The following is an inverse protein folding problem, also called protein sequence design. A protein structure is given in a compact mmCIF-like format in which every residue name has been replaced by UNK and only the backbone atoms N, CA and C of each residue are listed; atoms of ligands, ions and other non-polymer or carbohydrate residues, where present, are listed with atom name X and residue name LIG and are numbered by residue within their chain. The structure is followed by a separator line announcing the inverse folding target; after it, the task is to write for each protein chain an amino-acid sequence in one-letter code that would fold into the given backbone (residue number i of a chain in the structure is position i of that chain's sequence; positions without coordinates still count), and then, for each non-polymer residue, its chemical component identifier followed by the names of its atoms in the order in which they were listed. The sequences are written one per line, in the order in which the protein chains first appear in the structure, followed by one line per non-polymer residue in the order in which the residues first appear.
data_IF_077815115106
#
_entry.id   IF_077815115106
#
_cell.length_a   1.000
_cell.length_b   1.000
_cell.length_c   1.000
_cell.angle_alpha   90.00
_cell.angle_beta   90.00
_cell.angle_gamma   90.00
#
_symmetry.space_group_name_H-M   'P 1'
#
loop_
_entity.id
_entity.type
_entity.pdbx_description
1 polymer ?
#
# COMPACT_ATOMS: atom_id res chain seq x y z
N UNK A 1 -37.00 -12.91 -5.08
CA UNK A 1 -36.15 -14.10 -4.63
C UNK A 1 -35.93 -14.12 -3.28
N UNK A 2 -36.96 -14.92 -2.76
CA UNK A 2 -36.61 -15.46 -1.40
C UNK A 2 -35.36 -16.18 -1.36
N UNK A 3 -34.79 -15.96 -0.16
CA UNK A 3 -33.87 -16.30 0.10
C UNK A 3 -33.61 -17.66 1.10
N UNK A 4 -33.41 -18.63 1.12
CA UNK A 4 -34.18 -19.84 1.75
C UNK A 4 -32.83 -19.69 2.62
N UNK A 5 -33.28 -19.58 3.75
CA UNK A 5 -32.43 -19.44 4.89
C UNK A 5 -31.27 -21.05 5.68
N UNK A 6 -30.78 -21.48 4.56
CA UNK A 6 -31.00 -23.43 4.57
C UNK A 6 -29.47 -23.73 3.50
N UNK A 7 -29.32 -22.54 2.58
CA UNK A 7 -28.24 -22.45 1.08
C UNK A 7 -26.69 -22.10 1.85
N UNK A 8 -25.80 -23.26 1.82
CA UNK A 8 -24.45 -22.84 2.03
C UNK A 8 -23.96 -22.41 0.57
N UNK A 9 -23.33 -20.97 0.60
CA UNK A 9 -22.39 -20.16 -0.22
C UNK A 9 -20.89 -20.79 -0.56
N UNK A 10 -21.02 -21.33 -0.94
CA UNK A 10 -19.30 -21.45 -1.73
C UNK A 10 -19.02 -20.76 -2.73
N UNK A 11 -17.88 -20.11 -2.64
CA UNK A 11 -18.00 -19.17 -4.02
C UNK A 11 -16.23 -19.07 -4.03
N UNK A 12 -15.65 -19.24 -4.98
CA UNK A 12 -14.24 -19.57 -5.52
C UNK A 12 -13.67 -17.86 -6.10
N UNK A 13 -12.85 -17.36 -5.18
CA UNK A 13 -12.16 -15.56 -5.83
C UNK A 13 -10.80 -15.78 -5.75
N UNK A 14 -10.64 -16.00 -7.40
CA UNK A 14 -9.37 -16.04 -7.71
C UNK A 14 -9.07 -14.76 -7.35
N UNK A 15 -7.10 -14.17 -7.64
CA UNK A 15 -6.34 -13.16 -8.08
C UNK A 15 -7.16 -12.19 -8.95
N UNK A 16 -7.06 -12.89 -10.35
CA UNK A 16 -7.77 -12.00 -11.44
C UNK A 16 -9.04 -11.60 -11.48
N UNK A 17 -9.87 -11.99 -11.30
CA UNK A 17 -11.68 -11.67 -10.65
C UNK A 17 -11.16 -10.47 -9.07
N UNK A 18 -10.35 -10.65 -8.27
CA UNK A 18 -9.91 -9.64 -7.11
C UNK A 18 -9.91 -8.73 -7.64
N UNK A 19 -8.76 -9.02 -8.80
CA UNK A 19 -8.09 -7.68 -9.14
C UNK A 19 -8.69 -6.84 -10.22
N UNK A 20 -9.71 -7.45 -11.12
CA UNK A 20 -10.74 -6.82 -11.71
C UNK A 20 -12.04 -6.43 -10.73
N UNK A 21 -12.52 -6.65 -9.70
CA UNK A 21 -13.11 -6.16 -8.89
C UNK A 21 -12.56 -4.87 -8.43
N UNK A 22 -11.37 -4.87 -8.25
CA UNK A 22 -10.88 -3.65 -6.82
C UNK A 22 -9.77 -2.64 -8.27
N UNK A 23 -9.90 -3.00 -9.81
CA UNK A 23 -8.96 -2.34 -10.46
C UNK A 23 -9.10 -0.71 -10.70
N UNK A 24 -10.55 0.32 -10.73
CA UNK A 24 -10.12 1.26 -10.10
C UNK A 24 -9.91 2.13 -8.33
N UNK A 25 -10.02 0.98 -7.85
CA UNK A 25 -9.59 1.25 -6.56
C UNK A 25 -8.16 1.92 -6.42
N UNK A 26 -7.65 0.41 -7.01
CA UNK A 26 -5.77 0.41 -7.55
C UNK A 26 -5.24 1.37 -8.26
N UNK A 27 -5.94 2.24 -9.62
CA UNK A 27 -6.09 3.13 -10.60
C UNK A 27 -5.64 4.54 -9.33
N UNK A 28 -7.11 4.49 -8.30
CA UNK A 28 -7.44 5.73 -7.88
C UNK A 28 -5.85 6.09 -6.69
N UNK A 29 -5.46 5.12 -6.36
CA UNK A 29 -3.86 4.74 -5.19
C UNK A 29 -2.65 5.25 -5.74
N UNK A 30 -2.48 4.96 -7.16
CA UNK A 30 -1.58 5.40 -7.88
C UNK A 30 -1.68 7.36 -8.20
N UNK A 31 -3.39 7.38 -8.74
CA UNK A 31 -2.94 8.55 -8.74
C UNK A 31 -2.67 9.84 -7.86
N UNK A 32 -3.24 9.24 -6.35
CA UNK A 32 -2.52 9.50 -5.38
C UNK A 32 -1.37 10.12 -5.22
N UNK A 33 -0.33 8.89 -5.77
CA UNK A 33 0.78 9.15 -5.30
C UNK A 33 1.59 9.86 -6.38
N UNK A 34 0.99 10.26 -7.47
CA UNK A 34 0.99 11.31 -8.66
C UNK A 34 0.96 12.42 -8.04
N UNK A 35 -0.11 12.77 -7.22
CA UNK A 35 -0.53 14.15 -6.86
C UNK A 35 -0.05 14.84 -5.83
N UNK A 36 0.48 13.56 -5.29
CA UNK A 36 1.88 13.78 -3.99
C UNK A 36 2.97 14.09 -4.44
N UNK A 37 3.49 13.53 -5.91
CA UNK A 37 5.03 13.97 -6.45
C UNK A 37 4.57 15.68 -7.08
N UNK A 38 3.44 15.62 -7.59
CA UNK A 38 2.91 17.18 -8.45
C UNK A 38 3.16 17.97 -7.27
N UNK A 39 2.68 17.93 -5.96
CA UNK A 39 2.41 18.94 -5.16
C UNK A 39 3.78 18.97 -4.76
N UNK A 40 4.97 17.99 -4.32
CA UNK A 40 6.29 18.36 -4.23
C UNK A 40 7.27 19.27 -5.26
N UNK A 41 6.64 19.08 -6.56
CA UNK A 41 7.16 19.26 -7.78
C UNK A 41 8.48 18.24 -8.03
N UNK A 42 8.56 17.41 -7.74
CA UNK A 42 9.44 16.27 -8.09
C UNK A 42 8.60 14.90 -8.65
N UNK A 43 9.35 14.38 -9.41
CA UNK A 43 9.30 12.87 -10.39
C UNK A 43 9.57 11.82 -9.61
N UNK A 44 8.94 10.55 -10.35
CA UNK A 44 9.44 9.45 -9.72
C UNK A 44 10.91 8.63 -9.95
N UNK A 45 11.96 9.76 -10.92
CA UNK A 45 13.10 9.42 -10.43
C UNK A 45 13.87 10.03 -9.52
N UNK A 46 13.13 11.23 -8.84
CA UNK A 46 14.04 12.13 -7.84
C UNK A 46 13.69 11.09 -6.32
N UNK A 47 12.71 10.52 -6.50
CA UNK A 47 12.65 9.30 -5.20
C UNK A 47 13.45 8.56 -5.28
N UNK A 48 14.63 8.33 -3.68
CA UNK A 48 15.63 7.42 -3.36
C UNK A 48 14.89 6.22 -3.53
N UNK A 49 14.08 6.26 -2.63
CA UNK A 49 13.60 5.21 -1.80
C UNK A 49 12.23 4.89 -1.59
N UNK A 50 11.18 4.02 -1.60
CA UNK A 50 9.55 4.27 -1.39
C UNK A 50 9.74 2.85 -0.30
N UNK A 51 8.88 3.20 0.51
CA UNK A 51 8.86 2.87 1.66
C UNK A 51 7.14 1.99 1.85
N UNK A 52 7.18 0.82 2.06
CA UNK A 52 5.24 0.45 2.26
C UNK A 52 5.49 0.30 3.07
N UNK A 53 4.02 1.06 3.70
CA UNK A 53 3.18 0.74 5.04
C UNK A 53 1.86 0.28 5.52
N UNK A 54 1.14 -0.34 6.07
CA UNK A 54 0.15 -0.81 6.05
C UNK A 54 -0.45 -2.04 5.10
N UNK A 55 -1.31 -3.03 5.97
CA UNK A 55 -1.06 -4.09 5.06
C UNK A 55 -1.86 -4.44 3.87
N UNK A 56 -2.41 -3.31 2.96
CA UNK A 56 -3.07 -3.40 2.16
C UNK A 56 -1.88 -3.48 0.75
N UNK A 57 -0.49 -2.84 1.21
CA UNK A 57 0.19 -2.88 0.47
C UNK A 57 0.76 -3.97 0.10
N UNK A 58 0.62 -5.37 1.07
CA UNK A 58 0.73 -6.58 0.71
C UNK A 58 -0.06 -7.33 -0.19
N UNK A 59 -1.14 -6.63 -1.62
CA UNK A 59 -1.79 -6.86 -2.21
C UNK A 59 -0.60 -6.70 -3.31
N UNK A 60 -0.46 -7.87 -4.33
CA UNK A 60 0.60 -7.99 -5.48
C UNK A 60 0.29 -7.09 -6.52
N UNK A 61 -0.69 -6.59 -6.60
CA UNK A 61 -1.00 -5.76 -7.88
C UNK A 61 -0.44 -4.30 -7.31
N UNK A 62 -0.92 -3.79 -6.04
CA UNK A 62 0.03 -2.89 -5.50
C UNK A 62 1.33 -3.03 -5.82
N UNK A 63 1.92 -3.56 -5.13
CA UNK A 63 3.16 -3.77 -5.64
C UNK A 63 3.74 -3.49 -6.81
N UNK A 64 3.50 -4.56 -8.00
CA UNK A 64 3.45 -4.22 -8.88
C UNK A 64 3.24 -2.92 -9.73
N UNK A 65 2.08 -2.51 -9.31
CA UNK A 65 2.33 -0.99 -10.16
C UNK A 65 3.28 0.00 -9.30
N UNK A 66 3.42 -0.30 -7.96
CA UNK A 66 4.71 0.67 -7.48
C UNK A 66 5.87 0.23 -8.23
N UNK A 67 6.26 -0.77 -8.37
CA UNK A 67 7.75 -1.09 -8.92
C UNK A 67 7.62 -0.79 -10.40
N UNK A 68 6.73 -0.66 -11.25
CA UNK A 68 6.44 -0.35 -12.81
C UNK A 68 6.81 1.47 -12.36
N UNK A 69 6.11 2.39 -11.64
CA UNK A 69 6.25 3.30 -11.36
C UNK A 69 7.75 4.15 -10.79
N UNK A 70 8.67 3.27 -10.18
CA UNK A 70 9.13 3.98 -9.08
C UNK A 70 10.99 3.09 -9.58
N UNK A 71 10.78 1.67 -10.03
CA UNK A 71 11.78 0.79 -10.14
C UNK A 71 11.69 -0.41 -9.22
N UNK A 72 12.13 -1.16 -9.10
CA UNK A 72 12.09 -2.51 -8.32
C UNK A 72 13.57 -2.28 -6.84
N UNK A 73 14.99 -1.46 -7.59
CA UNK A 73 15.71 -0.68 -6.71
C UNK A 73 15.07 -0.40 -5.59
N UNK A 74 14.06 0.62 -6.06
CA UNK A 74 13.45 1.90 -4.88
C UNK A 74 12.80 1.10 -3.92
N UNK A 75 12.20 -0.05 -4.25
CA UNK A 75 11.40 -0.65 -3.35
C UNK A 75 11.99 -1.30 -2.06
N UNK A 76 11.63 -0.86 -0.81
CA UNK A 76 11.81 -1.62 -0.01
C UNK A 76 10.85 -2.69 0.94
N UNK A 77 11.24 -3.35 1.37
CA UNK A 77 10.21 -4.92 1.49
C UNK A 77 10.62 -5.60 2.70
N UNK A 78 12.03 -5.28 3.49
CA UNK A 78 12.71 -5.51 4.55
C UNK A 78 12.15 -4.86 5.77
N UNK A 79 10.93 -4.27 6.03
CA UNK A 79 10.40 -3.66 6.98
C UNK A 79 8.74 -4.13 7.02
N UNK A 80 8.56 -4.68 8.55
CA UNK A 80 6.95 -5.23 8.81
C UNK A 80 5.77 -3.53 8.57
N UNK A 81 5.09 -3.76 7.35
CA UNK A 81 4.60 -2.47 7.29
C UNK A 81 3.18 -2.45 8.49
N UNK A 82 3.09 -3.31 9.23
CA UNK A 82 2.07 -3.45 10.10
C UNK A 82 2.73 -2.74 11.12
N UNK A 83 4.07 -2.83 11.67
CA UNK A 83 4.84 -2.06 12.71
C UNK A 83 5.57 -1.05 12.66
N UNK A 84 6.28 -0.80 11.33
CA UNK A 84 7.45 0.27 11.20
C UNK A 84 6.34 1.86 11.94
N UNK A 85 5.10 1.97 11.47
CA UNK A 85 4.72 2.99 12.44
C UNK A 85 4.78 3.58 13.52
N UNK A 86 4.56 1.92 14.41
CA UNK A 86 4.40 2.05 15.73
C UNK A 86 6.04 2.33 16.30
N UNK A 87 7.08 1.88 15.26
CA UNK A 87 8.54 1.88 15.47
C UNK A 87 9.13 3.10 15.51
N UNK A 88 8.79 4.04 14.58
CA UNK A 88 8.72 5.48 14.11
C UNK A 88 8.44 6.51 14.96
N UNK A 89 7.14 6.33 15.48
CA UNK A 89 6.40 7.05 16.89
C UNK A 89 6.78 6.77 18.16
N UNK A 90 7.62 5.37 18.40
CA UNK A 90 8.33 5.21 19.75
C UNK A 90 10.04 6.30 19.60
N UNK A 91 10.68 6.34 18.55
CA UNK A 91 11.59 6.59 18.66
C UNK A 91 12.05 8.48 18.86
N UNK A 92 10.50 9.09 18.32
CA UNK A 92 10.14 10.36 18.58
C UNK A 92 9.60 10.32 19.27
N UNK A 93 8.96 9.46 20.42
CA UNK A 93 8.73 10.15 21.83
C UNK A 93 9.93 9.68 22.56
N UNK A 94 10.63 9.10 22.75
CA UNK A 94 12.41 8.89 23.43
C UNK A 94 12.97 10.18 23.36
N UNK A 95 12.86 10.68 21.85
CA UNK A 95 13.51 11.82 21.59
C UNK A 95 13.05 12.81 22.24
N UNK A 96 11.52 13.17 22.79
CA UNK A 96 10.88 14.24 23.48
C UNK A 96 11.26 14.08 24.91
N UNK A 97 10.67 13.29 24.71
CA UNK A 97 11.39 12.63 26.47
C UNK A 97 12.78 13.00 27.11
N UNK A 98 13.64 12.69 26.03
CA UNK A 98 15.30 12.96 26.21
C UNK A 98 15.37 14.64 26.03
N UNK A 99 14.76 15.54 25.89
CA UNK A 99 14.81 16.88 25.43
C UNK A 99 14.08 17.93 26.39
N UNK A 100 13.03 17.20 27.32
CA UNK A 100 12.47 17.86 28.34
C UNK A 100 13.28 17.39 29.86
#
# INVERSE_FOLDING_TARGET
MEINDEVDLEVQLTKSQLNRLCSDLFTRAIEQVDSALNTAQMTSNDINYVILVGGSTRIPRIRELLTEKFGSDKIKLDLNPDEIVSHGAAIVANTLEVSI
#
